data_IF_180405238500
#
_entry.id   IF_180405238500
#
_cell.length_a   1.000
_cell.length_b   1.000
_cell.length_c   1.000
_cell.angle_alpha   90.00
_cell.angle_beta   90.00
_cell.angle_gamma   90.00
#
_symmetry.space_group_name_H-M   'P 1'
#
loop_
_entity.id
_entity.type
_entity.pdbx_description
1 polymer ?
#
# COMPACT_ATOMS: atom_id res chain seq x y z
N UNK A 1 1.08 20.91 -11.98
CA UNK A 1 1.44 20.04 -10.88
C UNK A 1 0.13 20.50 -9.66
N UNK A 2 -1.07 18.97 -10.57
CA UNK A 2 -2.27 19.51 -9.50
C UNK A 2 -1.43 19.23 -7.73
N UNK A 3 -1.78 19.87 -7.25
CA UNK A 3 -1.87 19.86 -5.75
C UNK A 3 -2.64 18.86 -5.12
N UNK A 4 -1.96 17.69 -4.34
CA UNK A 4 -2.50 16.43 -3.72
C UNK A 4 -3.13 17.11 -2.59
N UNK A 5 -4.45 17.61 -2.54
CA UNK A 5 -5.15 18.77 -1.69
C UNK A 5 -6.23 17.73 -1.14
N UNK A 6 -6.05 16.37 -1.65
CA UNK A 6 -6.91 15.12 -0.96
C UNK A 6 -6.46 14.78 0.30
N UNK A 7 -6.81 14.63 1.28
CA UNK A 7 -5.80 13.38 2.20
C UNK A 7 -5.87 12.14 2.14
N UNK A 8 -6.96 12.16 1.64
CA UNK A 8 -6.98 10.36 1.04
C UNK A 8 -5.87 9.66 -0.02
N UNK A 9 -5.82 10.67 -0.62
CA UNK A 9 -4.16 10.88 -1.81
C UNK A 9 -2.85 10.75 -0.76
N UNK A 10 -3.07 11.88 0.03
CA UNK A 10 -1.30 11.42 1.20
C UNK A 10 -1.21 10.79 1.61
N UNK A 11 -2.71 9.93 2.69
CA UNK A 11 -2.57 9.13 3.29
C UNK A 11 -2.68 7.72 2.43
N UNK A 12 -2.76 7.48 1.21
CA UNK A 12 -2.72 6.71 0.63
C UNK A 12 -1.27 6.25 0.36
N UNK A 13 -0.41 7.29 -0.27
CA UNK A 13 0.94 7.77 -0.39
C UNK A 13 1.87 7.55 0.33
N UNK A 14 1.41 7.76 1.64
CA UNK A 14 2.66 7.92 2.51
C UNK A 14 2.84 6.18 3.36
N UNK A 15 1.11 5.72 3.46
CA UNK A 15 0.76 4.23 3.77
C UNK A 15 1.12 2.93 3.02
N UNK A 16 1.23 3.37 1.61
CA UNK A 16 1.35 2.50 0.63
C UNK A 16 3.19 2.80 -0.35
N UNK A 17 3.44 4.01 -0.17
CA UNK A 17 4.98 4.74 -0.46
C UNK A 17 5.60 3.68 -0.21
N UNK A 18 5.74 3.33 1.38
CA UNK A 18 6.73 2.33 2.07
C UNK A 18 6.30 0.84 2.11
N UNK A 19 7.11 0.36 1.61
CA UNK A 19 6.70 -1.03 1.21
C UNK A 19 6.57 -2.39 2.16
N UNK A 20 7.47 -1.38 4.10
CA UNK A 20 7.20 -2.17 4.88
C UNK A 20 5.77 -1.92 5.74
N UNK A 21 5.70 -0.43 5.75
CA UNK A 21 4.22 0.18 5.75
C UNK A 21 2.90 -0.61 4.79
N UNK A 22 3.32 -0.76 3.46
CA UNK A 22 2.08 -1.73 3.04
C UNK A 22 2.43 -2.95 3.07
N UNK A 23 3.08 -3.99 3.49
CA UNK A 23 2.91 -4.91 3.85
C UNK A 23 2.64 -4.93 5.41
N UNK A 24 2.87 -4.40 6.02
CA UNK A 24 2.02 -4.18 7.34
C UNK A 24 0.65 -4.03 7.47
N UNK A 25 0.42 -3.09 6.57
CA UNK A 25 -0.56 -3.00 5.92
C UNK A 25 -2.28 -4.17 5.73
N UNK A 26 -1.22 -4.84 5.03
CA UNK A 26 -2.13 -5.91 4.31
C UNK A 26 -2.31 -7.28 4.91
N UNK A 27 -1.22 -7.08 5.96
CA UNK A 27 -1.31 -8.26 6.92
C UNK A 27 -1.83 -7.94 8.41
N UNK A 28 -2.48 -6.67 8.95
CA UNK A 28 -3.26 -6.62 9.72
C UNK A 28 -4.89 -5.83 9.42
N UNK A 29 -4.79 -5.65 8.24
CA UNK A 29 -5.96 -5.44 7.86
C UNK A 29 -7.17 -5.93 6.60
N UNK A 30 -6.10 -6.86 6.35
CA UNK A 30 -6.98 -8.00 5.51
C UNK A 30 -7.54 -9.34 6.26
N UNK A 31 -8.45 -10.01 5.71
CA UNK A 31 -8.88 -10.79 6.83
C UNK A 31 -7.59 -12.05 6.49
N UNK A 32 -7.98 -12.74 7.16
CA UNK A 32 -5.91 -13.74 7.72
C UNK A 32 -6.69 -14.77 5.86
N UNK A 33 -7.85 -15.22 5.47
CA UNK A 33 -8.11 -15.86 4.35
C UNK A 33 -7.28 -15.28 3.00
N UNK A 34 -7.51 -14.35 2.74
CA UNK A 34 -6.79 -13.48 2.47
C UNK A 34 -5.36 -13.60 2.06
N UNK A 35 -5.01 -12.83 2.96
CA UNK A 35 -3.37 -13.09 4.10
C UNK A 35 -2.50 -14.32 3.12
N UNK A 36 -3.28 -15.03 3.49
CA UNK A 36 -2.34 -16.29 3.13
C UNK A 36 -2.25 -16.88 1.81
N UNK A 37 -3.09 -16.35 0.80
CA UNK A 37 -2.65 -15.60 -0.53
C UNK A 37 -1.33 -14.94 -1.16
N UNK A 38 -1.37 -14.31 -0.65
CA UNK A 38 -0.51 -13.15 -0.70
C UNK A 38 1.33 -13.70 -0.63
N UNK A 39 1.46 -13.24 -1.27
CA UNK A 39 3.18 -13.71 -1.23
C UNK A 39 4.02 -12.34 -0.75
N UNK A 40 4.38 -11.89 0.53
CA UNK A 40 4.59 -10.33 0.42
C UNK A 40 6.30 -10.28 0.12
N UNK A 41 7.14 -11.12 -0.56
CA UNK A 41 8.55 -11.12 -1.32
C UNK A 41 7.83 -10.65 -2.26
N UNK A 42 6.66 -10.95 -2.90
CA UNK A 42 6.21 -10.52 -4.45
C UNK A 42 5.76 -9.02 -4.52
N UNK A 43 5.82 -8.40 -3.37
CA UNK A 43 5.55 -6.68 -3.36
C UNK A 43 6.67 -5.83 -3.93
N UNK A 44 6.16 -5.14 -4.50
CA UNK A 44 7.46 -4.21 -5.19
C UNK A 44 6.62 -2.78 -5.44
N UNK A 45 7.40 -1.85 -4.92
CA UNK A 45 7.29 -0.43 -5.57
C UNK A 45 6.83 0.30 -6.51
N UNK A 46 5.61 -0.10 -7.33
CA UNK A 46 5.73 0.36 -8.93
C UNK A 46 5.55 2.07 -9.12
N UNK A 47 7.09 2.82 -9.28
CA UNK A 47 6.45 4.20 -9.69
C UNK A 47 6.10 3.86 -11.57
N UNK A 48 4.62 5.25 -11.95
CA UNK A 48 3.79 5.26 -12.63
C UNK A 48 3.02 4.75 -12.79
N UNK A 49 2.70 4.09 -11.28
CA UNK A 49 0.87 3.30 -11.47
C UNK A 49 0.08 4.55 -11.23
N UNK A 50 -0.92 5.09 -11.99
CA UNK A 50 -1.48 6.37 -11.84
C UNK A 50 -2.93 6.07 -11.62
#
# INVERSE_FOLDING_TARGET
>A
MEKISKSHDRFFKEVLGDIETAKSFLQHYLPPKIVRLIDPESITIEKDSY
#
